data_IF_869486341519
#
_entry.id   IF_869486341519
#
_cell.length_a   1.000
_cell.length_b   1.000
_cell.length_c   1.000
_cell.angle_alpha   90.00
_cell.angle_beta   90.00
_cell.angle_gamma   90.00
#
_symmetry.space_group_name_H-M   'P 1'
#
loop_
_entity.id
_entity.type
_entity.pdbx_description
1 polymer ?
#
# COMPACT_ATOMS: atom_id res chain seq x y z
N UNK A 1 10.68 -4.27 -0.85
CA UNK A 1 9.15 -3.75 -1.03
C UNK A 1 7.93 -4.09 -0.85
N UNK A 2 7.14 -4.29 -1.97
CA UNK A 2 6.18 -5.63 -1.83
C UNK A 2 5.75 -6.38 -1.27
N UNK A 3 7.16 -7.41 -1.05
CA UNK A 3 7.59 -8.57 -0.76
C UNK A 3 7.79 -8.75 1.11
N UNK A 4 7.88 -7.05 1.41
CA UNK A 4 7.84 -6.81 2.59
C UNK A 4 5.96 -6.45 3.47
N UNK A 5 5.41 -6.34 2.14
CA UNK A 5 4.28 -6.26 2.81
C UNK A 5 3.43 -7.86 3.22
N UNK A 6 3.61 -8.81 2.16
CA UNK A 6 3.80 -10.12 2.21
C UNK A 6 3.70 -10.85 3.53
N UNK A 7 5.04 -10.54 4.39
CA UNK A 7 5.79 -11.00 5.46
C UNK A 7 5.23 -10.38 7.12
N UNK A 8 4.60 -9.06 6.86
CA UNK A 8 4.19 -8.47 7.40
C UNK A 8 2.80 -9.14 8.64
N UNK A 9 3.26 -9.31 9.96
CA UNK A 9 2.04 -9.77 10.72
C UNK A 9 0.59 -9.29 10.75
N UNK A 10 -0.48 -10.09 10.19
CA UNK A 10 -1.93 -9.43 10.36
C UNK A 10 -2.77 -10.12 11.40
N UNK A 11 -3.60 -9.94 12.06
CA UNK A 11 -4.55 -10.40 13.00
C UNK A 11 -5.94 -10.73 12.26
N UNK A 12 -5.91 -11.90 11.88
CA UNK A 12 -7.75 -12.46 11.87
C UNK A 12 -8.16 -13.26 12.74
N UNK A 13 -9.57 -13.17 12.77
CA UNK A 13 -10.67 -14.12 13.90
C UNK A 13 -10.81 -14.95 12.50
N UNK A 14 -10.94 -16.33 13.06
CA UNK A 14 -11.13 -17.76 12.51
C UNK A 14 -12.83 -17.59 12.65
N UNK A 15 -13.10 -17.97 11.94
CA UNK A 15 -14.90 -17.89 11.65
C UNK A 15 -15.50 -19.03 11.76
N UNK A 16 -14.70 -20.47 11.90
CA UNK A 16 -14.52 -21.56 11.66
C UNK A 16 -13.32 -22.49 12.35
N UNK A 17 -13.66 -23.69 12.76
CA UNK A 17 -12.62 -24.66 12.94
C UNK A 17 -12.14 -25.47 12.05
N UNK A 18 -10.58 -24.87 12.14
CA UNK A 18 -9.29 -25.13 10.90
C UNK A 18 -8.79 -25.99 11.26
N UNK A 19 -8.46 -27.62 10.95
CA UNK A 19 -7.73 -28.23 10.80
C UNK A 19 -6.19 -27.90 10.72
N UNK A 20 -5.29 -28.40 11.31
CA UNK A 20 -3.79 -28.33 10.94
C UNK A 20 -3.78 -28.29 9.30
N UNK A 21 -3.22 -27.24 8.99
CA UNK A 21 -2.80 -27.28 7.31
C UNK A 21 -1.29 -27.55 7.46
N UNK A 22 -0.83 -28.52 6.63
CA UNK A 22 0.48 -28.09 6.16
C UNK A 22 1.01 -27.70 4.95
N UNK A 23 2.21 -27.07 5.61
CA UNK A 23 2.95 -25.85 4.67
C UNK A 23 4.14 -26.78 3.85
N UNK A 24 4.69 -27.86 3.74
CA UNK A 24 6.09 -28.42 3.58
C UNK A 24 6.96 -28.24 4.84
N UNK A 25 8.18 -29.26 3.91
CA UNK A 25 9.03 -29.06 4.69
C UNK A 25 9.17 -28.67 6.37
N UNK A 26 8.10 -29.00 7.41
CA UNK A 26 7.90 -29.32 8.95
C UNK A 26 7.44 -27.42 8.97
N UNK A 27 6.98 -26.56 8.14
CA UNK A 27 5.84 -25.35 8.33
C UNK A 27 4.60 -25.71 8.39
N UNK A 28 3.74 -25.67 9.66
CA UNK A 28 2.46 -25.97 9.43
C UNK A 28 1.40 -24.80 10.30
N UNK A 29 0.49 -24.90 10.10
CA UNK A 29 -0.18 -23.29 10.77
C UNK A 29 -1.44 -24.38 11.29
N UNK A 30 -1.99 -23.97 12.73
CA UNK A 30 -2.96 -24.37 13.49
C UNK A 30 -2.63 -25.76 13.99
N UNK A 31 -3.79 -26.09 14.42
CA UNK A 31 -5.21 -25.94 14.45
C UNK A 31 -5.78 -24.78 14.82
N UNK A 32 -7.31 -24.24 14.26
CA UNK A 32 -7.46 -23.60 14.98
C UNK A 32 -9.06 -23.56 15.04
N UNK A 33 -9.16 -22.82 16.53
CA UNK A 33 -10.78 -22.88 16.97
C UNK A 33 -11.48 -22.14 15.75
N UNK A 34 -13.04 -21.75 16.27
CA UNK A 34 -13.57 -20.71 15.31
C UNK A 34 -13.99 -19.68 17.07
N UNK A 35 -14.01 -17.92 16.49
CA UNK A 35 -13.81 -17.18 17.36
C UNK A 35 -12.31 -16.99 17.33
N UNK A 36 -11.21 -17.84 17.46
CA UNK A 36 -9.97 -17.59 18.00
C UNK A 36 -9.18 -16.40 17.28
N UNK A 37 -8.25 -15.46 17.72
CA UNK A 37 -7.86 -14.53 17.04
C UNK A 37 -5.86 -15.18 16.99
N UNK A 38 -5.71 -14.76 15.60
CA UNK A 38 -4.49 -15.43 15.12
C UNK A 38 -3.83 -14.23 14.52
N UNK A 39 -2.67 -14.23 14.94
CA UNK A 39 -1.42 -13.53 14.04
C UNK A 39 -0.45 -14.30 12.81
N UNK A 40 -0.88 -13.74 11.92
CA UNK A 40 0.03 -14.49 10.97
C UNK A 40 0.15 -13.70 9.80
N UNK A 41 1.42 -14.05 9.27
CA UNK A 41 1.75 -13.15 8.19
C UNK A 41 0.85 -13.30 6.88
N UNK A 42 0.72 -11.70 6.39
CA UNK A 42 0.06 -12.16 5.24
C UNK A 42 -0.68 -12.19 4.17
N UNK A 43 0.18 -12.92 3.93
CA UNK A 43 0.41 -14.12 2.75
C UNK A 43 -0.80 -15.30 3.31
N UNK A 44 -0.58 -16.16 4.42
CA UNK A 44 -1.21 -17.11 4.92
C UNK A 44 -2.70 -16.46 5.06
N UNK A 45 -2.60 -15.46 5.95
CA UNK A 45 -4.17 -14.64 6.41
C UNK A 45 -4.56 -14.64 4.80
N UNK A 46 -4.51 -14.46 4.32
CA UNK A 46 -4.86 -13.77 3.02
C UNK A 46 -5.78 -15.25 2.29
N UNK A 47 -5.40 -16.28 2.24
CA UNK A 47 -5.23 -17.58 1.75
C UNK A 47 -6.65 -18.17 3.17
N UNK A 48 -6.73 -17.84 4.19
CA UNK A 48 -7.63 -18.00 5.39
C UNK A 48 -9.14 -17.08 4.78
N UNK A 49 -8.68 -15.74 4.94
CA UNK A 49 -9.68 -14.76 4.92
C UNK A 49 -10.85 -15.03 3.41
N UNK A 50 -9.40 -15.35 1.59
CA UNK A 50 -10.50 -16.01 0.61
C UNK A 50 -11.35 -16.51 0.42
N UNK A 51 -10.67 -17.72 1.47
CA UNK A 51 -11.26 -19.27 1.53
C UNK A 51 -12.90 -18.88 2.70
N UNK A 52 -12.89 -17.84 3.08
CA UNK A 52 -14.21 -17.55 3.99
C UNK A 52 -14.17 -18.25 4.97
N UNK A 53 -12.63 -18.79 5.75
CA UNK A 53 -12.44 -19.04 7.15
C UNK A 53 -11.86 -18.51 8.12
N UNK A 54 -11.76 -16.91 8.15
CA UNK A 54 -11.09 -16.02 8.57
C UNK A 54 -11.46 -14.24 8.00
N UNK A 55 -11.55 -13.52 9.02
CA UNK A 55 -11.70 -12.28 8.40
C UNK A 55 -10.40 -11.61 9.45
N UNK A 56 -10.05 -10.31 8.64
CA UNK A 56 -9.09 -9.51 9.52
C UNK A 56 -9.80 -8.57 10.59
N UNK A 57 -9.06 -8.66 11.71
CA UNK A 57 -9.77 -8.24 13.44
C UNK A 57 -9.74 -6.81 13.46
N UNK A 58 -8.51 -6.14 12.83
CA UNK A 58 -8.95 -4.51 13.15
C UNK A 58 -8.74 -3.88 11.77
N UNK A 59 -8.46 -4.59 11.16
CA UNK A 59 -7.88 -4.20 9.49
C UNK A 59 -9.17 -4.28 8.63
N UNK A 60 -10.09 -3.67 8.53
CA UNK A 60 -11.48 -3.58 8.06
C UNK A 60 -10.92 -3.57 6.13
N UNK A 61 -11.46 -4.67 5.01
CA UNK A 61 -10.78 -3.98 3.77
C UNK A 61 -10.89 -3.61 3.42
N UNK A 62 -10.52 -2.54 2.61
CA UNK A 62 -10.17 -1.12 2.55
C UNK A 62 -12.08 -0.86 1.59
N UNK A 63 -12.31 -0.38 1.78
CA UNK A 63 -13.89 -0.67 0.82
C UNK A 63 -13.61 0.74 0.16
N UNK A 64 -14.44 0.74 -1.04
CA UNK A 64 -14.94 2.02 -2.18
C UNK A 64 -15.00 2.97 -1.33
N UNK A 65 -15.32 3.57 -0.11
CA UNK A 65 -16.05 4.90 0.31
C UNK A 65 -14.51 5.43 0.91
N UNK A 66 -13.55 4.42 1.77
CA UNK A 66 -12.81 5.27 2.17
C UNK A 66 -11.56 5.37 0.79
N UNK A 67 -11.48 4.16 -0.20
CA UNK A 67 -10.50 4.86 -1.12
C UNK A 67 -11.19 6.16 -1.71
N UNK A 68 -12.37 6.29 -1.97
CA UNK A 68 -12.91 7.39 -2.63
C UNK A 68 -12.28 8.75 -1.92
N UNK A 69 -12.97 8.41 -0.57
CA UNK A 69 -12.27 9.35 0.79
C UNK A 69 -10.86 10.19 0.43
N UNK A 70 -9.81 9.10 0.31
CA UNK A 70 -8.46 9.38 0.00
C UNK A 70 -8.21 10.14 -1.29
N UNK A 71 -9.10 9.48 -2.22
CA UNK A 71 -9.19 10.24 -3.23
C UNK A 71 -9.03 11.36 -3.63
N UNK A 72 -10.26 11.79 -2.53
CA UNK A 72 -11.04 13.27 -2.66
C UNK A 72 -10.11 14.33 -1.95
N UNK A 73 -8.93 13.53 -0.84
CA UNK A 73 -8.22 14.47 -0.37
C UNK A 73 -7.02 14.90 -0.74
N UNK A 74 -6.47 13.74 -1.95
CA UNK A 74 -5.66 13.41 -2.69
C UNK A 74 -5.97 14.98 -3.80
N UNK A 75 -6.97 15.15 -4.07
CA UNK A 75 -7.09 16.19 -5.48
C UNK A 75 -6.82 17.23 -4.82
N UNK A 76 -7.97 17.81 -3.54
CA UNK A 76 -8.06 19.12 -3.52
C UNK A 76 -6.91 19.46 -2.45
N UNK A 77 -5.71 18.98 -1.88
CA UNK A 77 -4.82 19.33 -1.25
C UNK A 77 -3.16 19.22 -2.52
N UNK A 78 -2.27 20.08 -2.32
CA UNK A 78 -0.98 20.29 -3.03
C UNK A 78 -0.46 19.30 -2.33
N UNK A 79 -0.28 19.18 -1.22
CA UNK A 79 0.86 18.53 -0.32
C UNK A 79 0.27 16.99 -0.51
N UNK A 80 1.05 15.82 -0.66
CA UNK A 80 0.79 14.59 -0.04
C UNK A 80 -0.12 14.02 0.39
N UNK A 81 -1.22 13.85 0.96
CA UNK A 81 -2.13 13.36 1.78
C UNK A 81 -1.57 11.81 2.69
N UNK A 82 -1.63 11.77 4.02
CA UNK A 82 -1.85 10.59 4.90
C UNK A 82 -2.79 9.49 3.85
N UNK A 83 -2.16 8.11 3.85
CA UNK A 83 -2.96 7.23 3.52
C UNK A 83 -3.15 6.31 5.18
N UNK A 84 -4.12 5.63 4.93
CA UNK A 84 -4.51 5.29 6.25
C UNK A 84 -3.60 4.28 6.65
N UNK A 85 -2.93 3.32 7.89
CA UNK A 85 -2.11 2.38 7.96
C UNK A 85 -2.91 1.37 7.08
N UNK A 86 -1.59 0.23 6.77
CA UNK A 86 -1.48 -1.02 6.08
C UNK A 86 -2.44 -0.83 4.95
N UNK A 87 -2.88 0.84 4.39
CA UNK A 87 -3.92 0.76 3.10
C UNK A 87 -3.51 -0.13 2.45
N UNK A 88 -2.14 -0.19 1.94
CA UNK A 88 -1.81 -1.31 0.45
C UNK A 88 -2.35 -2.93 0.53
N UNK A 89 -2.21 -3.50 2.12
CA UNK A 89 -2.40 -4.41 2.43
C UNK A 89 -3.93 -4.39 2.81
N UNK A 90 -4.02 -3.74 3.27
CA UNK A 90 -6.25 -3.65 3.15
C UNK A 90 -6.83 -3.90 2.12
N UNK A 91 -6.02 -3.27 0.90
CA UNK A 91 -6.68 -3.00 -0.42
C UNK A 91 -6.40 -4.53 -1.31
N UNK A 92 -5.10 -5.03 -0.87
CA UNK A 92 -4.92 -6.40 -1.21
C UNK A 92 -6.22 -7.40 -1.39
N UNK A 93 -6.27 -7.50 0.68
CA UNK A 93 -7.19 -8.50 1.09
C UNK A 93 -8.63 -7.76 0.22
N UNK A 94 -8.84 -6.65 -0.10
CA UNK A 94 -10.24 -6.18 -0.67
C UNK A 94 -10.28 -6.80 -2.13
N UNK A 95 -9.17 -6.72 -2.63
CA UNK A 95 -9.12 -7.39 -4.03
C UNK A 95 -9.12 -8.72 -4.28
N UNK A 96 -8.73 -9.52 -3.51
CA UNK A 96 -9.04 -11.17 -3.63
C UNK A 96 -10.75 -11.20 -3.10
N UNK A 97 -11.23 -10.68 -2.32
CA UNK A 97 -12.35 -11.37 -1.25
C UNK A 97 -13.31 -10.39 -1.74
N UNK A 98 -13.49 -9.59 -2.34
CA UNK A 98 -14.90 -9.11 -3.47
C UNK A 98 -15.04 -9.51 -4.29
N UNK A 99 -16.97 -9.00 -4.78
CA UNK A 99 -17.24 -9.21 -6.24
C UNK A 99 -16.06 -8.63 -7.31
N UNK A 100 -16.18 -9.13 -8.61
CA UNK A 100 -15.29 -8.73 -9.72
C UNK A 100 -15.84 -7.18 -10.20
N UNK A 101 -16.82 -6.71 -10.14
CA UNK A 101 -17.61 -5.20 -10.33
C UNK A 101 -17.29 -4.34 -9.67
N UNK A 102 -16.81 -4.50 -8.22
CA UNK A 102 -16.40 -4.46 -7.08
C UNK A 102 -15.36 -3.82 -7.46
N UNK A 103 -14.30 -4.88 -7.84
CA UNK A 103 -12.93 -4.75 -7.82
C UNK A 103 -12.46 -3.85 -9.16
N UNK A 104 -13.47 -3.53 -9.97
CA UNK A 104 -13.54 -2.49 -11.43
C UNK A 104 -13.70 -1.45 -10.97
N UNK A 105 -14.56 -1.06 -10.34
CA UNK A 105 -14.82 0.24 -9.72
C UNK A 105 -13.37 1.17 -8.54
N UNK A 106 -12.91 -0.35 -7.97
CA UNK A 106 -11.99 -0.08 -7.10
C UNK A 106 -10.64 0.29 -7.72
N UNK A 107 -10.60 -0.20 -8.40
CA UNK A 107 -9.43 -0.87 -9.89
C UNK A 107 -8.86 0.79 -10.43
N UNK A 108 -10.32 1.47 -10.55
CA UNK A 108 -10.03 2.51 -11.44
C UNK A 108 -9.77 3.74 -10.70
N UNK A 109 -11.11 3.91 -9.47
CA UNK A 109 -10.35 4.70 -8.36
C UNK A 109 -9.12 4.89 -7.42
N UNK A 110 -8.42 3.38 -7.54
CA UNK A 110 -6.52 3.11 -7.18
C UNK A 110 -5.89 3.42 -8.24
N UNK A 111 -6.21 3.45 -9.38
CA UNK A 111 -5.29 4.27 -10.31
C UNK A 111 -5.08 5.82 -10.61
N UNK A 112 -6.37 6.25 -10.01
CA UNK A 112 -6.43 7.65 -9.93
C UNK A 112 -5.94 8.59 -8.84
N UNK A 113 -6.06 7.59 -7.57
CA UNK A 113 -5.30 8.37 -6.37
C UNK A 113 -3.85 8.06 -6.61
N UNK A 114 -3.41 6.66 -7.26
CA UNK A 114 -2.00 6.50 -7.45
C UNK A 114 -1.60 7.94 -8.70
N UNK A 115 -1.96 8.01 -9.43
CA UNK A 115 -1.51 8.61 -10.42
C UNK A 115 -1.05 10.34 -10.31
N UNK A 116 -2.37 10.72 -8.86
CA UNK A 116 -2.17 11.78 -8.33
C UNK A 116 -1.36 12.00 -7.44
N UNK A 117 -1.08 11.06 -6.67
CA UNK A 117 -0.17 11.05 -5.87
C UNK A 117 1.62 11.01 -6.76
N UNK A 118 1.81 10.29 -7.65
CA UNK A 118 2.52 10.10 -8.41
C UNK A 118 3.07 11.70 -8.72
N UNK A 119 1.85 12.47 -9.74
CA UNK A 119 2.27 13.72 -10.27
C UNK A 119 2.90 15.12 -8.61
N UNK A 120 2.10 14.46 -7.42
CA UNK A 120 2.55 15.46 -6.10
C UNK A 120 4.08 15.10 -5.60
N UNK A 121 4.55 13.35 -6.10
CA UNK A 121 5.96 12.87 -6.07
C UNK A 121 7.06 13.82 -6.89
N UNK A 122 6.54 13.91 -8.09
CA UNK A 122 7.52 14.51 -9.32
C UNK A 122 7.52 15.75 -9.14
N UNK A 123 6.56 16.18 -9.11
CA UNK A 123 6.69 17.45 -8.63
C UNK A 123 7.35 18.28 -7.12
N UNK A 124 7.30 17.34 -6.49
CA UNK A 124 8.64 17.38 -5.24
C UNK A 124 9.66 17.40 -5.40
N UNK A 125 10.46 16.04 -6.39
CA UNK A 125 11.58 15.78 -6.75
C UNK A 125 11.96 17.21 -7.89
N UNK A 126 11.00 17.33 -8.53
CA UNK A 126 11.34 19.01 -9.66
C UNK A 126 11.75 19.84 -8.43
N UNK A 127 11.18 20.67 -7.37
CA UNK A 127 11.68 21.21 -5.98
C UNK A 127 12.55 20.82 -5.29
N UNK A 128 13.54 19.83 -5.29
CA UNK A 128 13.67 18.92 -4.05
C UNK A 128 14.80 20.06 -3.74
N UNK A 129 15.57 20.92 -3.70
CA UNK A 129 16.69 21.81 -3.34
C UNK A 129 15.46 22.41 -2.19
N UNK A 130 14.05 22.41 -1.87
CA UNK A 130 13.39 23.23 -1.08
C UNK A 130 12.95 22.56 0.23
N UNK A 131 12.60 21.34 0.40
CA UNK A 131 11.63 20.81 1.94
C UNK A 131 12.19 19.83 2.26
N UNK A 132 12.16 19.16 3.25
CA UNK A 132 12.15 17.55 3.39
C UNK A 132 10.97 17.18 4.42
N UNK A 133 10.18 18.36 4.63
CA UNK A 133 8.66 17.62 5.61
C UNK A 133 8.05 17.52 4.17
N UNK A 134 8.22 17.53 2.61
CA UNK A 134 7.54 17.12 1.83
C UNK A 134 7.04 15.22 1.62
N UNK A 135 8.31 14.91 2.35
CA UNK A 135 8.28 13.27 1.81
C UNK A 135 7.73 12.49 2.94
N UNK A 136 6.78 13.16 4.33
CA UNK A 136 6.36 12.19 5.60
C UNK A 136 5.26 12.17 5.14
N UNK A 137 4.12 11.90 4.03
CA UNK A 137 3.39 10.99 3.65
C UNK A 137 3.45 10.25 2.30
N UNK A 138 4.78 10.45 2.43
CA UNK A 138 5.23 9.42 0.98
C UNK A 138 5.08 7.93 1.61
N UNK A 139 4.80 7.16 0.90
CA UNK A 139 4.50 5.61 0.69
C UNK A 139 6.55 4.85 0.91
N UNK A 140 7.20 3.84 1.52
CA UNK A 140 8.58 3.73 1.28
C UNK A 140 8.99 3.70 -0.44
N UNK A 141 7.50 3.00 -1.36
CA UNK A 141 8.20 3.06 -2.63
C UNK A 141 8.00 3.91 -3.35
N UNK A 142 7.43 5.60 -2.83
CA UNK A 142 6.92 6.89 -3.54
C UNK A 142 8.39 7.04 -3.27
N UNK A 143 8.92 7.09 -1.32
CA UNK A 143 10.58 7.83 -1.25
C UNK A 143 11.51 7.16 -2.06
N UNK A 144 11.28 6.02 -2.98
CA UNK A 144 12.71 5.30 -3.48
C UNK A 144 12.30 6.04 -5.18
N UNK A 145 11.21 5.94 -5.66
CA UNK A 145 10.54 6.77 -6.52
C UNK A 145 11.50 8.64 -6.39
N UNK A 146 11.22 9.00 -5.71
CA UNK A 146 11.53 10.49 -5.30
C UNK A 146 12.71 10.50 -5.24
N UNK A 147 13.59 9.85 -5.08
CA UNK A 147 15.46 9.64 -4.46
C UNK A 147 15.55 9.83 -5.73
N UNK A 148 15.05 8.81 -6.67
CA UNK A 148 15.48 8.31 -7.87
C UNK A 148 15.64 10.11 -9.09
N UNK A 149 14.20 10.11 -9.24
CA UNK A 149 13.73 11.07 -9.65
C UNK A 149 14.62 12.62 -9.30
N UNK A 150 14.60 12.74 -8.18
CA UNK A 150 15.10 14.22 -7.80
C UNK A 150 16.82 14.24 -7.67
N UNK A 151 17.51 12.85 -8.08
CA UNK A 151 18.89 12.64 -8.49
C UNK A 151 19.00 13.39 -9.69
N UNK A 152 18.39 12.25 -10.54
CA UNK A 152 18.61 12.50 -11.99
C UNK A 152 17.84 13.98 -12.36
N UNK A 153 17.08 14.53 -11.80
CA UNK A 153 17.11 16.01 -12.17
C UNK A 153 17.75 17.07 -12.09
N UNK A 154 18.48 16.48 -10.38
CA UNK A 154 20.06 17.78 -9.93
C UNK A 154 20.95 17.34 -10.75
N UNK A 155 21.59 15.92 -11.29
CA UNK A 155 21.99 15.26 -12.05
C UNK A 155 22.30 16.79 -13.87
N UNK A 156 20.92 16.51 -14.06
CA UNK A 156 20.59 17.55 -15.64
C UNK A 156 20.85 18.98 -14.84
N UNK A 157 20.13 19.19 -13.97
CA UNK A 157 20.40 20.73 -13.92
C UNK A 157 21.97 21.30 -13.58
N UNK A 158 22.41 20.88 -12.86
CA UNK A 158 24.15 20.67 -12.68
C UNK A 158 25.08 20.87 -14.02
N UNK A 159 24.55 19.79 -15.46
CA UNK A 159 24.94 19.59 -16.69
C UNK A 159 24.22 21.25 -17.64
N UNK A 160 23.17 21.43 -17.30
CA UNK A 160 22.66 22.84 -17.76
C UNK A 160 23.61 23.87 -17.37
N UNK A 161 23.50 23.92 -15.85
CA UNK A 161 24.38 25.13 -15.11
C UNK A 161 25.71 25.17 -15.73
N UNK A 162 26.60 24.33 -15.84
CA UNK A 162 27.83 24.39 -16.53
C UNK A 162 28.08 24.77 -17.97
N UNK A 163 26.93 24.19 -18.65
CA UNK A 163 26.64 24.56 -20.22
C UNK A 163 26.34 26.19 -20.31
N UNK A 164 25.18 26.64 -19.49
CA UNK A 164 24.95 28.11 -19.61
C UNK A 164 25.83 29.40 -18.90
N UNK A 165 27.25 28.68 -17.95
CA UNK A 165 27.68 29.06 -17.23
C UNK A 165 27.42 30.30 -16.43
N UNK A 166 26.03 29.52 -15.48
CA UNK A 166 25.62 30.23 -14.25
C UNK A 166 25.95 28.78 -13.06
N UNK A 167 27.03 29.93 -12.46
CA UNK A 167 27.07 29.15 -10.81
C UNK A 167 25.91 28.43 -10.34
#
# INVERSE_FOLDING_TARGET
MLFQLEEQDVQIVMLKPTPKIDLGEDEAIGPFNEGEIVTLPAWQALHLVKAGLAKLKNDEPVNLAELYSCLWKEERQTALQPLPENFLLRLRFFIETFPEDEKKKLASAFRDLVCRRLEKVAKVAVRARQNVKATENMLPEEKVLYSELASNINEWLKVLHKFLNIE
#
